data_IF_911402316484
#
_entry.id   IF_911402316484
#
_cell.length_a   1.000
_cell.length_b   1.000
_cell.length_c   1.000
_cell.angle_alpha   90.00
_cell.angle_beta   90.00
_cell.angle_gamma   90.00
#
_symmetry.space_group_name_H-M   'P 1'
#
loop_
_entity.id
_entity.type
_entity.pdbx_description
1 polymer ?
#
# COMPACT_ATOMS: atom_id res chain seq x y z
N UNK A 1 -2.56 -32.20 12.60
CA UNK A 1 -4.11 -31.45 12.59
C UNK A 1 -3.39 -29.95 12.48
N UNK A 2 -3.55 -29.50 11.33
CA UNK A 2 -3.40 -28.28 11.28
C UNK A 2 -4.26 -26.97 12.26
N UNK A 3 -3.70 -26.32 12.79
CA UNK A 3 -3.93 -25.24 13.79
C UNK A 3 -4.03 -24.32 12.84
N UNK A 4 -5.80 -23.83 12.65
CA UNK A 4 -6.00 -22.98 11.63
C UNK A 4 -6.68 -21.63 12.44
N UNK A 5 -6.00 -21.41 13.35
CA UNK A 5 -6.27 -20.28 14.41
C UNK A 5 -5.54 -19.58 15.05
N UNK A 6 -4.18 -20.29 14.63
CA UNK A 6 -3.08 -19.38 15.12
C UNK A 6 -2.43 -18.32 14.11
N UNK A 7 -2.76 -17.68 13.32
CA UNK A 7 -2.15 -16.61 12.64
C UNK A 7 -1.45 -15.65 13.57
N UNK A 8 -0.37 -15.69 13.56
CA UNK A 8 0.03 -14.81 14.86
C UNK A 8 0.35 -13.17 13.94
N UNK A 9 -0.75 -12.24 14.69
CA UNK A 9 -0.88 -11.20 14.35
C UNK A 9 0.46 -10.31 14.01
N UNK A 10 1.06 -9.93 13.08
CA UNK A 10 2.07 -8.98 13.06
C UNK A 10 1.79 -7.85 13.55
N UNK A 11 3.26 -7.33 14.18
CA UNK A 11 3.24 -5.94 15.07
C UNK A 11 4.18 -4.95 15.04
N UNK A 12 4.27 -4.50 15.01
CA UNK A 12 5.84 -3.00 14.45
C UNK A 12 7.10 -3.69 15.55
N UNK A 13 6.55 -4.59 16.53
CA UNK A 13 8.26 -5.32 16.84
C UNK A 13 9.19 -5.94 15.77
N UNK A 14 8.46 -5.74 14.89
CA UNK A 14 8.71 -6.66 13.73
C UNK A 14 8.25 -6.46 12.11
N UNK A 15 8.83 -5.17 11.87
CA UNK A 15 8.42 -3.38 11.43
C UNK A 15 8.64 -3.97 9.75
N UNK A 16 9.76 -4.66 9.12
CA UNK A 16 9.40 -4.94 7.64
C UNK A 16 8.55 -6.18 7.68
N UNK A 17 8.45 -6.93 8.61
CA UNK A 17 6.87 -8.12 8.51
C UNK A 17 5.73 -7.15 8.26
N UNK A 18 5.43 -6.35 9.05
CA UNK A 18 4.70 -5.10 9.01
C UNK A 18 4.65 -4.05 7.95
N UNK A 19 5.48 -3.67 7.29
CA UNK A 19 5.49 -3.29 5.70
C UNK A 19 4.73 -4.48 4.45
N UNK A 20 5.59 -5.49 4.78
CA UNK A 20 4.73 -7.35 3.92
C UNK A 20 3.20 -6.89 4.30
N UNK A 21 2.97 -6.64 5.89
CA UNK A 21 1.11 -6.74 5.88
C UNK A 21 0.57 -5.58 5.50
N UNK A 22 0.88 -4.78 5.10
CA UNK A 22 0.92 -3.41 4.30
C UNK A 22 0.30 -3.91 2.88
N UNK A 23 1.76 -4.32 2.43
CA UNK A 23 1.44 -4.72 0.71
C UNK A 23 0.48 -5.50 0.50
N UNK A 24 0.10 -6.93 1.24
CA UNK A 24 -0.99 -7.53 1.22
C UNK A 24 -2.35 -6.99 0.76
N UNK A 25 -2.55 -6.07 1.93
CA UNK A 25 -3.74 -4.93 1.63
C UNK A 25 -3.50 -4.59 0.66
N UNK A 26 -2.96 -4.12 0.23
CA UNK A 26 -2.80 -3.14 -0.94
C UNK A 26 -3.31 -4.16 -2.02
N UNK A 27 -2.20 -5.49 -2.22
CA UNK A 27 -2.42 -6.61 -3.21
C UNK A 27 -4.07 -6.58 -3.55
N UNK A 28 -4.63 -7.46 -1.62
CA UNK A 28 -6.04 -7.11 -1.90
C UNK A 28 -6.90 -6.03 -2.54
N UNK A 29 -6.72 -5.29 -1.86
CA UNK A 29 -6.92 -4.02 -2.88
C UNK A 29 -7.32 -3.57 -4.02
N UNK A 30 -6.06 -3.88 -4.88
CA UNK A 30 -6.05 -3.77 -6.03
C UNK A 30 -6.51 -5.13 -7.29
N UNK A 31 -6.67 -6.31 -6.20
CA UNK A 31 -7.63 -6.85 -7.13
C UNK A 31 -9.02 -6.69 -6.69
N UNK A 32 -9.25 -5.88 -5.99
CA UNK A 32 -10.87 -6.06 -5.86
C UNK A 32 -11.49 -4.57 -7.18
N UNK A 33 -10.30 -3.53 -7.24
CA UNK A 33 -10.46 -2.99 -8.43
C UNK A 33 -9.75 -3.07 -9.55
N UNK A 34 -9.05 -3.95 -9.85
CA UNK A 34 -9.50 -4.92 -11.53
C UNK A 34 -10.59 -5.50 -11.90
N UNK A 35 -11.37 -6.03 -11.18
CA UNK A 35 -12.25 -6.41 -11.40
C UNK A 35 -14.05 -5.25 -10.88
N UNK A 36 -13.15 -3.99 -10.39
CA UNK A 36 -14.67 -3.49 -10.78
C UNK A 36 -15.10 -3.10 -11.90
N UNK A 37 -14.87 -2.39 -12.65
CA UNK A 37 -15.41 -1.96 -14.08
C UNK A 37 -16.07 -3.42 -14.84
N UNK A 38 -15.43 -4.46 -14.98
CA UNK A 38 -16.27 -5.18 -15.15
C UNK A 38 -17.45 -5.66 -14.71
N UNK A 39 -17.27 -5.61 -13.34
CA UNK A 39 -19.08 -6.00 -12.11
C UNK A 39 -19.58 -4.90 -12.59
N UNK A 40 -19.47 -3.34 -12.67
CA UNK A 40 -20.29 -2.59 -12.96
C UNK A 40 -20.88 -2.45 -14.07
N UNK A 41 -20.14 -2.65 -15.37
CA UNK A 41 -20.88 -3.21 -16.47
C UNK A 41 -21.74 -4.20 -16.12
N UNK A 42 -21.60 -5.27 -15.75
CA UNK A 42 -22.31 -6.35 -15.66
C UNK A 42 -23.50 -6.38 -14.87
N UNK A 43 -23.72 -5.32 -13.49
CA UNK A 43 -24.29 -6.00 -12.55
C UNK A 43 -24.56 -4.27 -11.97
N UNK A 44 -24.16 -3.42 -11.97
CA UNK A 44 -24.15 -2.00 -11.68
C UNK A 44 -23.88 -1.66 -10.75
N UNK A 45 -24.11 -0.34 -10.14
CA UNK A 45 -23.57 -0.28 -8.56
C UNK A 45 -24.62 -0.37 -7.29
N UNK A 46 -23.95 -0.90 -6.47
CA UNK A 46 -25.29 -1.23 -5.37
C UNK A 46 -24.27 -0.37 -3.77
N UNK A 47 -25.04 -1.04 -2.65
CA UNK A 47 -24.51 -0.21 -1.75
C UNK A 47 -23.33 -1.09 -1.23
N UNK A 48 -23.17 -2.76 -1.01
CA UNK A 48 -21.99 -3.65 -1.06
C UNK A 48 -20.89 -3.14 -2.16
N UNK A 49 -21.14 -2.12 -3.06
CA UNK A 49 -20.25 -1.56 -4.16
C UNK A 49 -19.11 -0.56 -3.60
N UNK A 50 -20.38 0.36 -3.12
CA UNK A 50 -20.05 1.72 -2.64
C UNK A 50 -19.60 1.40 -1.47
N UNK A 51 -19.70 0.67 -0.52
CA UNK A 51 -19.30 0.30 0.80
C UNK A 51 -17.73 -0.36 0.71
N UNK A 52 -17.55 -1.46 -0.27
CA UNK A 52 -16.05 -1.76 -0.93
C UNK A 52 -15.20 -0.09 -1.03
N UNK A 53 -15.76 0.61 -2.03
CA UNK A 53 -15.25 2.03 -2.31
C UNK A 53 -14.58 2.73 -1.44
N UNK A 54 -15.67 2.84 -0.04
CA UNK A 54 -15.54 3.55 1.01
C UNK A 54 -14.32 2.89 1.51
N UNK A 55 -14.41 1.83 2.15
CA UNK A 55 -12.78 0.99 2.15
C UNK A 55 -11.70 1.07 1.81
N UNK A 56 -11.74 1.22 0.64
CA UNK A 56 -10.47 1.20 -0.24
C UNK A 56 -10.13 2.78 0.04
N UNK A 57 -11.09 3.54 -0.28
CA UNK A 57 -10.50 5.30 -0.27
C UNK A 57 -10.02 5.54 1.23
N UNK A 58 -10.45 4.89 2.17
CA UNK A 58 -10.42 5.31 3.38
C UNK A 58 -8.38 4.68 3.78
N UNK A 59 -8.52 3.37 3.45
CA UNK A 59 -6.93 3.09 3.48
C UNK A 59 -6.26 3.78 2.53
N UNK A 60 -6.47 4.51 1.18
CA UNK A 60 -5.26 4.55 0.64
C UNK A 60 -5.28 6.52 0.39
N UNK A 61 -6.20 6.80 1.20
CA UNK A 61 -6.67 8.35 1.92
C UNK A 61 -5.68 8.02 3.41
N UNK A 62 -5.61 7.13 4.50
CA UNK A 62 -4.80 7.31 5.25
C UNK A 62 -3.97 6.81 5.97
N UNK A 63 -4.06 4.98 5.54
CA UNK A 63 -3.57 4.21 6.08
C UNK A 63 -1.68 4.08 5.00
N UNK A 64 -1.99 4.16 3.47
CA UNK A 64 -1.07 4.00 2.57
C UNK A 64 0.28 5.31 2.73
N UNK A 65 -0.58 6.71 2.86
CA UNK A 65 0.21 7.79 3.13
C UNK A 65 1.20 7.35 4.44
N UNK A 66 0.86 6.32 5.34
CA UNK A 66 1.25 6.91 6.96
C UNK A 66 2.52 5.48 6.44
N UNK A 67 1.96 4.25 5.79
CA UNK A 67 3.12 3.39 5.58
C UNK A 67 4.07 3.89 4.55
N UNK A 68 3.92 4.78 3.52
CA UNK A 68 5.24 5.31 2.70
C UNK A 68 5.91 6.76 3.79
N UNK A 69 4.81 7.52 5.21
CA UNK A 69 6.35 7.93 5.29
C UNK A 69 7.23 6.82 6.75
N UNK A 70 7.11 5.64 6.91
CA UNK A 70 7.13 4.69 7.52
C UNK A 70 8.73 4.51 6.36
N UNK A 71 8.29 4.01 5.66
CA UNK A 71 9.52 3.65 4.28
C UNK A 71 10.53 4.92 4.62
N UNK A 72 10.07 6.18 3.75
CA UNK A 72 10.71 7.39 3.52
C UNK A 72 11.13 7.93 4.87
N UNK A 73 11.05 7.95 6.25
CA UNK A 73 11.23 8.81 7.04
C UNK A 73 12.20 7.58 8.17
N UNK A 74 12.23 6.57 8.08
CA UNK A 74 12.89 5.48 9.47
C UNK A 74 13.26 4.15 8.24
N UNK A 75 12.94 3.31 7.56
CA UNK A 75 12.99 2.46 6.87
C UNK A 75 14.86 2.85 5.75
N UNK A 76 14.25 3.68 4.89
CA UNK A 76 15.03 3.97 3.56
C UNK A 76 15.83 4.37 4.35
N UNK A 77 16.06 5.38 4.98
CA UNK A 77 17.55 6.44 6.01
C UNK A 77 18.35 5.57 6.41
N UNK A 78 17.48 4.03 7.16
CA UNK A 78 18.14 3.49 7.71
C UNK A 78 18.92 2.74 6.91
N UNK A 79 18.11 1.71 6.13
CA UNK A 79 19.05 0.99 4.55
C UNK A 79 19.86 1.97 4.19
N UNK A 80 19.94 2.59 3.89
CA UNK A 80 20.79 3.43 3.46
C UNK A 80 22.08 3.24 4.41
N UNK A 81 22.67 3.56 5.17
CA UNK A 81 23.54 3.48 6.50
C UNK A 81 24.12 2.34 6.52
N UNK A 82 23.30 0.89 5.68
CA UNK A 82 23.96 -0.62 5.76
C UNK A 82 23.96 -1.05 4.51
N UNK A 83 23.38 -0.79 3.58
CA UNK A 83 23.30 -0.82 2.67
C UNK A 83 23.26 0.21 1.60
N UNK A 84 24.64 0.97 0.92
CA UNK A 84 24.43 2.03 0.71
C UNK A 84 24.34 2.08 -0.95
N UNK A 85 24.47 0.91 -1.54
CA UNK A 85 24.22 0.78 -3.18
C UNK A 85 22.94 0.81 -3.20
N UNK A 86 21.74 0.66 -2.32
CA UNK A 86 20.36 0.91 -2.52
C UNK A 86 20.12 1.70 -2.54
N UNK A 87 20.97 3.21 -2.88
CA UNK A 87 20.37 4.24 -2.80
C UNK A 87 19.76 4.84 -4.71
N UNK A 88 19.63 4.33 -5.46
CA UNK A 88 19.46 4.53 -6.74
C UNK A 88 17.42 4.40 -7.16
N UNK A 89 17.54 2.75 -5.90
CA UNK A 89 16.19 1.94 -6.06
C UNK A 89 15.46 2.87 -4.82
N UNK A 90 15.93 3.39 -4.10
CA UNK A 90 15.22 4.21 -3.13
C UNK A 90 14.80 5.63 -3.41
N UNK A 91 15.46 6.35 -4.17
CA UNK A 91 15.11 7.51 -4.96
C UNK A 91 13.85 7.46 -6.44
N UNK A 92 14.14 6.16 -6.89
CA UNK A 92 13.31 5.70 -8.15
C UNK A 92 11.23 5.67 -7.04
N UNK A 93 11.87 4.97 -5.73
CA UNK A 93 10.56 4.63 -5.20
C UNK A 93 9.45 5.54 -4.36
N UNK A 94 10.64 6.67 -3.97
CA UNK A 94 10.30 7.89 -3.62
C UNK A 94 9.05 8.61 -4.27
N UNK A 95 9.98 8.21 -6.08
CA UNK A 95 9.50 8.88 -7.06
C UNK A 95 8.19 8.01 -7.58
N UNK A 96 8.32 6.99 -7.46
CA UNK A 96 7.32 6.02 -7.30
C UNK A 96 6.04 6.69 -6.21
N UNK A 97 6.30 7.04 -5.07
CA UNK A 97 5.22 7.26 -4.27
C UNK A 97 4.54 8.41 -4.84
N UNK A 98 4.92 9.30 -5.67
CA UNK A 98 4.58 10.72 -6.05
C UNK A 98 3.84 10.38 -7.07
N UNK A 99 3.91 9.48 -8.07
CA UNK A 99 3.45 9.32 -8.63
C UNK A 99 1.80 8.16 -8.59
N UNK A 100 2.01 7.75 -7.35
CA UNK A 100 1.01 6.85 -6.72
C UNK A 100 0.58 7.96 -6.28
N UNK A 101 0.43 8.49 -5.40
CA UNK A 101 -0.29 9.97 -4.86
C UNK A 101 -1.12 10.51 -6.22
N UNK A 102 -0.52 10.94 -7.25
CA UNK A 102 -1.08 11.67 -7.97
C UNK A 102 -2.04 10.83 -8.76
N UNK A 103 -2.22 9.35 -9.14
CA UNK A 103 -2.79 8.49 -9.49
C UNK A 103 -3.84 8.06 -8.48
N UNK A 104 -3.51 8.12 -7.74
CA UNK A 104 -5.03 7.52 -6.72
C UNK A 104 -5.84 9.02 -6.65
N UNK A 105 -5.36 10.04 -6.45
CA UNK A 105 -6.08 11.55 -6.55
C UNK A 105 -7.03 11.21 -7.75
N UNK A 106 -6.51 11.19 -8.84
CA UNK A 106 -7.32 10.89 -9.64
C UNK A 106 -8.65 10.00 -9.90
N UNK A 107 -8.40 8.48 -9.62
CA UNK A 107 -9.33 7.56 -8.77
C UNK A 107 -10.21 7.71 -7.83
N UNK A 108 -10.17 8.79 -7.16
CA UNK A 108 -10.19 9.45 -6.02
C UNK A 108 -11.83 10.11 -6.56
N UNK A 109 -11.20 10.69 -7.51
CA UNK A 109 -12.29 11.83 -8.62
C UNK A 109 -13.13 10.53 -9.29
N UNK A 110 -13.00 9.87 -10.25
CA UNK A 110 -13.75 8.87 -10.51
C UNK A 110 -14.69 8.11 -8.98
N UNK A 111 -14.31 7.67 -8.13
CA UNK A 111 -15.12 7.12 -7.24
C UNK A 111 -15.94 7.90 -6.44
N UNK A 112 -16.03 9.36 -6.73
CA UNK A 112 -16.69 10.28 -6.23
C UNK A 112 -17.73 10.72 -7.37
N UNK A 113 -17.62 10.70 -8.71
CA UNK A 113 -18.30 10.73 -10.12
C UNK A 113 -19.32 9.51 -9.32
N UNK A 114 -19.04 8.27 -9.44
CA UNK A 114 -19.94 6.83 -8.99
C UNK A 114 -20.73 6.88 -7.76
N UNK A 115 -20.21 7.76 -6.58
CA UNK A 115 -21.00 8.26 -5.37
C UNK A 115 -22.03 8.95 -5.36
N UNK A 116 -21.87 10.23 -6.53
CA UNK A 116 -22.36 10.91 -7.05
C UNK A 116 -23.83 10.45 -8.16
N UNK A 117 -23.44 9.48 -9.12
CA UNK A 117 -24.06 9.24 -9.66
C UNK A 117 -23.85 7.62 -10.07
N UNK A 118 -24.96 6.54 -9.36
CA UNK A 118 -24.88 4.93 -9.51
C UNK A 118 -25.06 4.88 -11.19
N UNK A 119 -24.62 5.25 -11.91
CA UNK A 119 -25.01 4.84 -13.16
C UNK A 119 -23.66 4.69 -14.11
N UNK A 120 -22.72 6.49 -12.97
CA UNK A 120 -21.59 6.48 -13.43
C UNK A 120 -20.57 5.57 -14.08
N UNK A 121 -20.03 5.22 -14.97
CA UNK A 121 -18.95 4.27 -15.04
C UNK A 121 -17.58 4.95 -14.85
N UNK A 122 -16.32 4.58 -14.29
CA UNK A 122 -15.31 4.92 -13.70
C UNK A 122 -14.28 4.13 -14.89
N UNK A 123 -13.58 5.25 -15.21
CA UNK A 123 -12.43 5.26 -16.46
C UNK A 123 -11.90 3.87 -15.86
N UNK A 124 -12.07 3.07 -16.81
CA UNK A 124 -11.15 1.35 -16.50
C UNK A 124 -9.60 2.00 -16.90
N UNK A 125 -8.87 2.77 -17.43
CA UNK A 125 -7.56 3.22 -17.90
C UNK A 125 -6.94 3.94 -16.47
N UNK A 126 -8.06 4.11 -15.82
CA UNK A 126 -7.38 5.06 -14.74
C UNK A 126 -7.54 3.78 -13.84
N UNK A 127 -8.50 3.11 -13.37
CA UNK A 127 -8.05 1.74 -12.47
C UNK A 127 -7.15 1.17 -12.60
N UNK A 128 -7.10 0.35 -14.49
CA UNK A 128 -5.60 -0.06 -14.88
C UNK A 128 -4.37 0.50 -14.38
N UNK A 129 -4.08 1.27 -14.90
CA UNK A 129 -3.09 2.79 -14.29
C UNK A 129 -2.34 2.68 -12.83
N UNK A 130 -3.69 2.67 -12.04
CA UNK A 130 -3.28 2.54 -10.82
C UNK A 130 -3.09 0.93 -9.83
N UNK A 131 -3.70 0.12 -10.45
CA UNK A 131 -3.39 -1.08 -9.76
C UNK A 131 -1.81 -1.47 -10.73
N UNK A 132 -1.70 -1.23 -11.71
CA UNK A 132 -0.65 -1.52 -12.52
C UNK A 132 0.79 -1.05 -11.86
N UNK A 133 0.38 0.24 -11.25
CA UNK A 133 1.63 1.30 -10.69
C UNK A 133 2.01 0.47 -9.37
N UNK A 134 0.60 0.53 -8.71
CA UNK A 134 1.18 -0.44 -7.45
C UNK A 134 1.92 -1.60 -7.64
N UNK A 135 1.56 -2.98 -8.61
CA UNK A 135 2.19 -4.46 -8.53
C UNK A 135 3.73 -3.88 -8.47
N UNK A 136 4.49 -3.16 -9.87
CA UNK A 136 5.62 -2.70 -9.96
C UNK A 136 6.18 -1.77 -8.82
N UNK A 137 5.82 -1.58 -8.04
CA UNK A 137 6.28 -0.67 -6.84
C UNK A 137 6.65 -1.63 -5.77
N UNK A 138 5.41 -2.61 -5.59
CA UNK A 138 5.07 -3.63 -4.72
C UNK A 138 6.78 -4.31 -4.95
N UNK A 139 7.27 -4.63 -5.99
CA UNK A 139 7.88 -5.60 -6.46
C UNK A 139 9.98 -5.07 -6.32
N UNK A 140 9.44 -3.93 -6.16
CA UNK A 140 10.99 -3.44 -6.32
C UNK A 140 11.28 -2.66 -4.97
N UNK A 141 10.01 -2.81 -4.08
CA UNK A 141 10.55 -2.34 -2.93
C UNK A 141 10.28 -3.65 -2.39
N UNK A 142 9.83 -4.66 -2.49
CA UNK A 142 10.04 -5.99 -1.51
C UNK A 142 11.17 -6.27 -1.73
N UNK A 143 11.96 -6.11 -2.39
CA UNK A 143 13.55 -6.43 -2.64
C UNK A 143 14.40 -5.69 -1.55
N UNK A 144 14.17 -4.37 -1.31
CA UNK A 144 14.60 -3.80 -0.35
C UNK A 144 14.44 -4.28 1.03
N UNK A 145 13.02 -5.04 1.16
CA UNK A 145 12.65 -5.51 2.64
C UNK A 145 13.92 -6.32 2.91
N UNK A 146 14.06 -7.74 1.70
CA UNK A 146 14.76 -8.82 1.78
C UNK A 146 16.14 -8.03 2.19
N UNK A 147 16.83 -7.32 1.40
CA UNK A 147 18.35 -6.55 1.36
C UNK A 147 17.99 -6.06 3.10
N UNK A 148 17.37 -4.98 3.67
CA UNK A 148 17.25 -4.67 4.92
C UNK A 148 17.42 -5.52 6.25
N UNK A 149 16.72 -7.02 6.45
CA UNK A 149 16.09 -8.29 7.09
C UNK A 149 17.51 -8.86 6.95
N UNK A 150 18.30 -8.98 5.80
CA UNK A 150 19.86 -9.01 5.98
C UNK A 150 21.00 -8.48 6.49
N UNK A 151 20.55 -7.09 5.95
CA UNK A 151 22.15 -5.90 6.70
C UNK A 151 21.47 -5.07 7.70
N UNK A 152 20.49 -4.75 8.19
CA UNK A 152 19.99 -4.02 9.23
C UNK A 152 19.95 -4.85 10.34
N UNK A 153 20.87 -4.35 11.55
CA UNK A 153 20.61 -5.63 12.89
C UNK A 153 19.28 -5.09 13.67
N UNK A 154 19.07 -6.29 14.55
CA UNK A 154 17.76 -5.89 14.88
C UNK A 154 17.17 -5.22 16.04
N UNK A 155 18.33 -4.88 16.59
CA UNK A 155 18.24 -3.42 17.61
C UNK A 155 17.52 -2.46 16.52
N UNK A 156 17.98 -2.23 15.86
CA UNK A 156 18.04 -0.74 14.83
C UNK A 156 16.49 -1.49 14.03
N UNK A 157 16.87 -2.29 13.82
CA UNK A 157 14.93 -2.62 13.18
C UNK A 157 13.40 -2.53 14.76
N UNK A 158 14.17 -2.72 15.90
CA UNK A 158 13.49 -2.67 16.57
C UNK A 158 13.04 -1.02 16.89
N UNK A 159 14.10 -0.26 16.96
CA UNK A 159 13.55 1.28 17.49
C UNK A 159 12.86 1.81 16.01
N UNK A 160 12.94 1.67 14.49
CA UNK A 160 11.84 1.75 13.85
C UNK A 160 10.52 1.50 13.92
N UNK A 161 10.63 0.37 14.59
CA UNK A 161 9.38 -0.35 14.70
C UNK A 161 8.36 0.43 15.42
N UNK A 162 9.13 1.20 16.93
CA UNK A 162 8.66 1.67 18.02
C UNK A 162 8.36 3.14 17.46
N UNK A 163 8.97 3.82 16.64
CA UNK A 163 9.16 4.85 15.88
C UNK A 163 7.41 5.05 14.74
N UNK A 164 7.51 3.73 14.40
CA UNK A 164 5.90 3.58 13.17
C UNK A 164 5.12 3.50 14.16
N UNK A 165 5.11 2.78 15.09
CA UNK A 165 3.60 2.31 16.01
C UNK A 165 3.19 3.85 16.76
N UNK A 166 4.17 4.66 17.33
CA UNK A 166 3.99 5.96 17.87
C UNK A 166 3.16 6.71 16.90
N UNK A 167 3.99 6.77 15.40
CA UNK A 167 3.32 7.96 14.62
C UNK A 167 1.90 7.50 14.24
N UNK A 168 1.17 6.54 14.55
CA UNK A 168 -0.39 5.92 14.57
C UNK A 168 -1.03 6.23 15.63
N UNK A 169 -0.23 6.86 16.85
CA UNK A 169 -0.97 7.12 17.79
C UNK A 169 -1.31 9.26 17.78
N UNK A 170 -0.71 9.48 16.98
CA UNK A 170 -1.01 11.11 17.15
C UNK A 170 -1.78 10.93 16.00
#
# INVERSE_FOLDING_TARGET
MMDLFNQRSVTFDEPIEMLYACHDKVRRFCGQLDNLHSYLVKDGCNEMVLQNIRQISQYFNVAAPLHHLDEEADFFPLLLQYAPHTKSHIDELEAQHQQLHNIWSALSEEFSCLQNNLSYLPDADVLNRFTSAYARHLQLEENLFEIGKQSIPTEELTRIGQLMAARRKT
#
